data_IF_188682535164
#
_entry.id   IF_188682535164
#
_cell.length_a   1.000
_cell.length_b   1.000
_cell.length_c   1.000
_cell.angle_alpha   90.00
_cell.angle_beta   90.00
_cell.angle_gamma   90.00
#
_symmetry.space_group_name_H-M   'P 1'
#
loop_
_entity.id
_entity.type
_entity.pdbx_description
1 polymer ?
#
# COMPACT_ATOMS: atom_id res chain seq x y z
N UNK A 1 -1.18 -10.23 22.00
CA UNK A 1 -2.01 -11.67 22.08
C UNK A 1 -3.24 -11.77 20.29
N UNK A 2 -2.65 -12.75 19.37
CA UNK A 2 -3.79 -12.77 18.39
C UNK A 2 -4.88 -13.03 18.66
N UNK A 3 -6.33 -12.51 17.70
CA UNK A 3 -7.14 -12.21 18.41
C UNK A 3 -8.08 -12.74 17.17
N UNK A 4 -9.59 -13.52 17.02
CA UNK A 4 -10.36 -13.46 16.36
C UNK A 4 -11.45 -12.28 17.00
N UNK A 5 -11.97 -11.98 16.19
CA UNK A 5 -12.68 -10.50 15.61
C UNK A 5 -13.58 -10.62 14.55
N UNK A 6 -14.81 -10.98 15.02
CA UNK A 6 -15.83 -10.94 14.13
C UNK A 6 -16.74 -9.47 14.49
N UNK A 7 -17.08 -8.98 13.01
CA UNK A 7 -18.14 -7.79 12.94
C UNK A 7 -19.29 -8.02 12.04
N UNK A 8 -20.15 -8.54 13.32
CA UNK A 8 -21.30 -8.93 12.39
C UNK A 8 -22.45 -7.65 11.90
N UNK A 9 -22.27 -7.92 10.27
CA UNK A 9 -23.46 -6.86 9.53
C UNK A 9 -24.03 -7.99 8.44
N UNK A 10 -25.69 -7.43 7.84
CA UNK A 10 -26.13 -8.10 7.41
C UNK A 10 -26.43 -7.29 6.21
N UNK A 11 -25.76 -6.00 5.81
CA UNK A 11 -25.67 -5.08 5.05
C UNK A 11 -25.89 -6.12 3.33
N UNK A 12 -24.64 -6.87 2.97
CA UNK A 12 -24.13 -7.53 2.10
C UNK A 12 -24.73 -9.23 2.12
N UNK A 13 -24.76 -9.69 0.39
CA UNK A 13 -24.76 -11.09 0.45
C UNK A 13 -23.57 -11.85 0.34
N UNK A 14 -22.29 -11.36 0.87
CA UNK A 14 -21.09 -11.91 1.27
C UNK A 14 -20.86 -11.56 2.20
N UNK A 15 -20.03 -12.67 3.25
CA UNK A 15 -19.07 -12.21 4.24
C UNK A 15 -17.48 -12.24 3.79
N UNK A 16 -16.69 -11.53 4.58
CA UNK A 16 -15.44 -11.58 4.20
C UNK A 16 -14.59 -12.10 5.30
N UNK A 17 -13.64 -13.44 5.03
CA UNK A 17 -12.79 -13.82 6.07
C UNK A 17 -11.36 -13.50 5.68
N UNK A 18 -10.67 -12.74 7.03
CA UNK A 18 -9.33 -12.22 6.66
C UNK A 18 -8.69 -12.88 7.77
N UNK A 19 -7.50 -13.26 7.79
CA UNK A 19 -6.21 -13.64 8.22
C UNK A 19 -4.94 -12.86 8.01
N UNK A 20 -4.79 -12.29 8.77
CA UNK A 20 -3.95 -11.36 9.63
C UNK A 20 -2.34 -11.24 9.93
N UNK A 21 -1.60 -11.45 9.14
CA UNK A 21 -0.11 -12.34 9.66
C UNK A 21 0.80 -10.86 9.86
N UNK A 22 1.13 -10.43 11.07
CA UNK A 22 1.81 -9.10 11.47
C UNK A 22 3.15 -9.55 11.73
N UNK A 23 4.16 -9.23 11.19
CA UNK A 23 5.51 -9.66 10.95
C UNK A 23 6.52 -8.53 10.71
N UNK A 24 7.83 -8.43 11.86
CA UNK A 24 8.69 -7.70 11.84
C UNK A 24 9.53 -8.16 9.77
N UNK A 25 9.95 -6.97 9.52
CA UNK A 25 10.41 -6.92 8.36
C UNK A 25 12.45 -6.77 7.83
N UNK A 26 12.88 -7.52 8.93
CA UNK A 26 13.85 -7.36 8.74
C UNK A 26 14.75 -8.19 7.88
N UNK A 27 14.00 -9.20 7.88
CA UNK A 27 14.80 -10.23 6.35
C UNK A 27 13.10 -9.95 5.64
N UNK A 28 12.85 -8.94 5.24
CA UNK A 28 12.11 -8.95 4.02
C UNK A 28 12.76 -8.71 3.14
N UNK A 29 12.26 -9.31 1.88
CA UNK A 29 12.27 -9.04 0.59
C UNK A 29 10.74 -9.26 -0.07
N UNK A 30 10.48 -7.94 -1.03
CA UNK A 30 9.20 -7.47 -1.62
C UNK A 30 9.35 -8.68 -2.58
N UNK A 31 9.99 -8.95 -3.38
CA UNK A 31 10.12 -9.66 -4.64
C UNK A 31 9.70 -10.83 -4.09
N UNK A 32 10.59 -11.60 -3.25
CA UNK A 32 10.17 -13.00 -2.70
C UNK A 32 8.79 -13.21 -2.14
N UNK A 33 8.26 -11.91 -1.32
CA UNK A 33 7.02 -12.06 -0.51
C UNK A 33 5.71 -12.04 -1.49
N UNK A 34 5.67 -11.00 -2.87
CA UNK A 34 4.69 -10.76 -3.85
C UNK A 34 4.88 -12.52 -4.69
N UNK A 35 5.72 -12.78 -4.94
CA UNK A 35 5.72 -14.61 -5.40
C UNK A 35 5.15 -15.26 -4.55
N UNK A 36 5.52 -15.39 -3.10
CA UNK A 36 5.18 -16.24 -2.01
C UNK A 36 3.36 -16.09 -2.05
N UNK A 37 2.61 -14.66 -1.87
CA UNK A 37 1.49 -14.44 -2.00
C UNK A 37 0.79 -15.07 -3.40
N UNK A 38 1.29 -14.61 -4.65
CA UNK A 38 0.85 -15.10 -5.88
C UNK A 38 0.72 -16.75 -5.90
N UNK A 39 1.44 -17.54 -5.65
CA UNK A 39 1.92 -18.82 -5.31
C UNK A 39 0.67 -19.36 -4.52
N UNK A 40 0.32 -18.96 -3.39
CA UNK A 40 -0.25 -19.48 -2.50
C UNK A 40 -1.70 -19.73 -2.88
N UNK A 41 -2.67 -18.11 -3.39
CA UNK A 41 -3.81 -17.97 -3.94
C UNK A 41 -3.85 -19.07 -5.29
N UNK A 42 -2.80 -19.18 -6.20
CA UNK A 42 -3.25 -19.99 -7.23
C UNK A 42 -2.91 -21.41 -7.11
N UNK A 43 -2.65 -22.12 -6.23
CA UNK A 43 -1.94 -23.10 -6.05
C UNK A 43 -1.99 -23.69 -4.75
N UNK A 44 -2.56 -25.17 -4.53
CA UNK A 44 -2.10 -25.63 -2.79
C UNK A 44 -1.72 -27.20 -3.46
N UNK A 45 -1.79 -28.28 -2.28
CA UNK A 45 -0.79 -29.52 -2.06
C UNK A 45 -2.55 -30.29 -2.95
N UNK A 46 -3.78 -30.18 -3.02
CA UNK A 46 -5.03 -30.20 -3.09
C UNK A 46 -5.43 -29.91 -4.63
N UNK A 47 -5.02 -28.92 -4.43
CA UNK A 47 -5.39 -27.58 -6.02
C UNK A 47 -3.84 -27.08 -6.75
N UNK A 48 -3.71 -28.19 -7.21
CA UNK A 48 -1.78 -28.11 -8.24
C UNK A 48 -2.18 -27.14 -8.92
N UNK A 49 -2.57 -26.49 -9.42
CA UNK A 49 -2.70 -25.61 -10.67
C UNK A 49 -4.07 -24.27 -10.39
N UNK A 50 -3.94 -23.38 -11.56
CA UNK A 50 -4.74 -22.41 -11.18
C UNK A 50 -6.24 -23.02 -11.75
N UNK A 51 -6.05 -23.68 -12.75
CA UNK A 51 -7.40 -24.61 -13.34
C UNK A 51 -8.15 -25.45 -12.31
N UNK A 52 -7.52 -26.04 -10.99
CA UNK A 52 -8.25 -26.66 -10.02
C UNK A 52 -8.49 -25.80 -8.72
N UNK A 53 -8.12 -24.64 -8.73
CA UNK A 53 -8.31 -23.63 -7.97
C UNK A 53 -9.26 -23.00 -8.68
N UNK A 54 -9.50 -22.85 -9.70
CA UNK A 54 -10.17 -21.77 -10.42
C UNK A 54 -11.46 -22.50 -9.99
N UNK A 55 -11.74 -24.16 -10.66
CA UNK A 55 -12.96 -24.51 -10.22
C UNK A 55 -13.35 -25.13 -9.11
N UNK A 56 -12.49 -25.00 -8.13
CA UNK A 56 -13.14 -25.04 -6.80
C UNK A 56 -13.68 -23.66 -6.44
N UNK A 57 -13.35 -22.78 -6.48
CA UNK A 57 -13.82 -21.65 -6.01
C UNK A 57 -15.06 -21.37 -7.12
N UNK A 58 -15.20 -21.89 -8.31
CA UNK A 58 -16.84 -21.92 -8.82
C UNK A 58 -17.90 -22.54 -8.12
N UNK A 59 -16.94 -23.62 -7.89
CA UNK A 59 -18.07 -24.70 -6.55
C UNK A 59 -18.55 -23.58 -5.62
N UNK A 60 -17.61 -22.95 -5.03
CA UNK A 60 -17.34 -21.87 -4.18
C UNK A 60 -18.49 -20.99 -4.36
N UNK A 61 -19.18 -20.76 -5.04
CA UNK A 61 -20.09 -20.02 -5.94
C UNK A 61 -19.51 -18.45 -6.03
N UNK A 62 -18.34 -18.84 -6.91
CA UNK A 62 -17.18 -17.94 -7.35
C UNK A 62 -16.76 -16.87 -6.08
N UNK A 63 -16.33 -17.51 -4.64
CA UNK A 63 -15.57 -16.96 -3.86
C UNK A 63 -13.88 -16.55 -4.20
N UNK A 64 -13.91 -15.22 -3.89
CA UNK A 64 -12.68 -14.32 -4.17
C UNK A 64 -11.70 -15.20 -3.08
N UNK A 65 -10.53 -15.00 -3.76
CA UNK A 65 -9.31 -14.88 -2.50
C UNK A 65 -8.51 -14.11 -3.29
N UNK A 66 -8.29 -13.07 -1.85
CA UNK A 66 -7.12 -11.79 -1.81
C UNK A 66 -5.81 -11.78 -1.13
N UNK A 67 -5.00 -11.55 -1.73
CA UNK A 67 -3.84 -11.16 -0.65
C UNK A 67 -3.42 -9.62 -0.70
N UNK A 68 -2.82 -9.42 0.26
CA UNK A 68 -2.32 -8.04 -0.01
C UNK A 68 -1.32 -8.35 1.17
N UNK A 69 -0.20 -7.26 0.82
CA UNK A 69 0.83 -6.91 1.85
C UNK A 69 1.21 -5.74 1.86
N UNK A 70 0.99 -4.76 3.39
CA UNK A 70 1.39 -3.51 3.51
C UNK A 70 1.94 -3.59 4.30
N UNK A 71 2.73 -1.93 5.06
CA UNK A 71 3.72 -2.02 5.76
C UNK A 71 2.83 -1.26 6.64
N UNK A 72 2.32 -1.17 7.92
CA UNK A 72 1.36 -0.59 8.69
C UNK A 72 2.69 -0.43 10.39
N UNK A 73 2.68 1.02 10.89
CA UNK A 73 4.11 1.61 11.42
C UNK A 73 5.12 0.61 11.49
N UNK A 74 5.33 -0.33 12.76
CA UNK A 74 6.59 -1.12 12.62
C UNK A 74 6.67 -2.45 12.01
N UNK A 75 5.32 -3.15 11.36
CA UNK A 75 5.39 -4.27 11.17
C UNK A 75 4.70 -4.15 9.72
N UNK A 76 5.29 -5.33 9.29
CA UNK A 76 4.88 -6.13 7.54
C UNK A 76 3.38 -6.64 7.88
N UNK A 77 2.40 -6.31 7.65
CA UNK A 77 1.07 -6.96 7.75
C UNK A 77 0.75 -7.42 6.18
N UNK A 78 0.63 -9.05 6.14
CA UNK A 78 0.07 -9.87 5.07
C UNK A 78 -1.02 -10.41 5.40
N UNK A 79 -2.20 -9.73 4.54
CA UNK A 79 -3.63 -10.55 4.33
C UNK A 79 -3.60 -11.19 3.19
N UNK A 80 -4.24 -12.68 4.01
CA UNK A 80 -5.20 -13.59 3.28
C UNK A 80 -6.13 -13.51 3.30
N UNK A 81 -7.49 -13.08 2.47
CA UNK A 81 -9.04 -13.27 2.96
C UNK A 81 -9.15 -14.02 1.58
N UNK A 82 -10.81 -14.70 1.99
CA UNK A 82 -12.26 -14.83 0.86
C UNK A 82 -12.95 -13.96 1.28
N UNK A 83 -13.85 -14.46 0.13
CA UNK A 83 -15.54 -13.48 0.30
C UNK A 83 -16.43 -14.39 -0.30
N UNK A 84 -16.76 -15.36 0.36
CA UNK A 84 -17.70 -16.23 0.24
C UNK A 84 -19.01 -16.10 0.12
N UNK A 85 -20.31 -16.21 -0.48
CA UNK A 85 -21.46 -15.76 -0.58
C UNK A 85 -21.98 -16.44 0.53
N UNK A 86 -22.90 -15.56 1.56
CA UNK A 86 -23.74 -16.02 2.35
C UNK A 86 -24.77 -17.48 2.09
N UNK A 87 -24.89 -18.48 3.17
CA UNK A 87 -25.63 -19.73 3.29
C UNK A 87 -26.95 -19.48 2.68
N UNK A 88 -27.33 -17.76 2.96
CA UNK A 88 -28.70 -17.47 2.98
C UNK A 88 -29.02 -17.28 1.35
N UNK A 89 -27.69 -17.19 0.49
CA UNK A 89 -28.10 -17.17 -1.14
C UNK A 89 -27.23 -18.13 -1.75
N UNK A 90 -26.75 -19.29 -1.05
CA UNK A 90 -25.89 -20.45 -1.89
C UNK A 90 -26.48 -21.79 -0.77
N UNK A 91 -25.56 -22.48 -0.88
CA UNK A 91 -25.82 -23.94 0.03
C UNK A 91 -25.68 -23.82 1.19
N UNK A 92 -26.46 -24.58 2.24
CA UNK A 92 -25.87 -24.72 3.59
C UNK A 92 -24.59 -25.22 3.60
N UNK A 93 -23.78 -24.23 4.54
CA UNK A 93 -22.26 -24.68 4.64
C UNK A 93 -21.45 -24.48 4.00
N UNK A 94 -21.73 -23.38 2.84
CA UNK A 94 -20.93 -23.01 1.57
C UNK A 94 -19.74 -21.84 2.19
N UNK A 95 -19.76 -21.00 3.41
CA UNK A 95 -19.45 -20.36 4.19
C UNK A 95 -18.14 -20.61 4.55
N UNK A 96 -18.68 -22.07 5.71
CA UNK A 96 -18.29 -23.23 6.29
C UNK A 96 -16.62 -23.63 5.04
N UNK A 97 -17.51 -24.17 4.26
CA UNK A 97 -16.13 -25.06 3.20
C UNK A 97 -15.62 -23.89 2.99
N UNK A 98 -15.78 -22.51 2.07
CA UNK A 98 -15.16 -21.75 1.98
C UNK A 98 -13.83 -21.26 2.67
N UNK A 99 -14.19 -21.28 4.13
CA UNK A 99 -13.43 -20.49 5.60
C UNK A 99 -12.10 -21.96 5.70
N UNK A 100 -12.63 -23.45 5.50
CA UNK A 100 -12.08 -24.49 5.14
C UNK A 100 -11.20 -24.35 4.13
N UNK A 101 -11.75 -24.18 3.01
CA UNK A 101 -10.55 -23.82 1.86
C UNK A 101 -9.56 -22.99 2.22
N UNK A 102 -9.94 -21.82 2.64
CA UNK A 102 -9.05 -20.59 3.04
C UNK A 102 -7.59 -20.99 3.92
N UNK A 103 -7.73 -22.14 4.76
CA UNK A 103 -7.22 -22.68 6.04
C UNK A 103 -6.45 -23.62 4.85
N UNK A 104 -6.71 -24.56 4.17
CA UNK A 104 -6.06 -25.44 3.49
C UNK A 104 -5.49 -24.33 2.16
N UNK A 105 -5.61 -23.09 1.63
CA UNK A 105 -4.81 -22.85 1.09
C UNK A 105 -3.20 -22.04 1.66
N UNK A 106 -3.59 -21.61 3.20
CA UNK A 106 -2.97 -21.05 4.04
C UNK A 106 -1.70 -22.33 4.70
N UNK A 107 -2.28 -23.45 4.82
CA UNK A 107 -1.30 -24.53 5.59
C UNK A 107 -1.27 -25.55 4.82
N UNK A 108 -1.78 -25.84 4.10
CA UNK A 108 -1.29 -26.79 3.03
C UNK A 108 -1.27 -26.41 1.32
N UNK A 109 0.07 -25.33 1.67
CA UNK A 109 0.70 -24.69 0.24
C UNK A 109 1.28 -25.59 -0.17
N UNK A 110 1.78 -25.14 -1.79
CA UNK A 110 2.17 -26.22 -3.14
C UNK A 110 3.71 -25.04 -3.07
N UNK A 111 4.41 -23.87 -2.44
CA UNK A 111 4.95 -23.79 -2.38
C UNK A 111 6.45 -24.14 -3.26
N UNK A 112 6.71 -25.54 -2.56
CA UNK A 112 7.99 -26.14 -3.53
C UNK A 112 7.85 -27.19 -5.08
N UNK A 113 6.66 -26.27 -5.98
CA UNK A 113 6.64 -26.42 -6.81
C UNK A 113 7.55 -25.87 -8.01
N UNK A 114 8.96 -26.38 -8.16
CA UNK A 114 9.80 -25.33 -9.00
C UNK A 114 9.35 -25.26 -10.37
N UNK A 115 8.54 -25.79 -11.19
CA UNK A 115 7.93 -25.32 -12.22
C UNK A 115 7.34 -24.50 -12.41
N UNK A 116 5.97 -24.27 -11.42
CA UNK A 116 5.50 -22.62 -10.84
C UNK A 116 6.35 -21.90 -11.07
N UNK A 117 7.07 -21.86 -9.77
CA UNK A 117 8.26 -21.00 -9.66
C UNK A 117 8.81 -20.51 -10.63
N UNK A 118 9.65 -20.92 -11.18
CA UNK A 118 10.01 -20.72 -12.54
C UNK A 118 9.33 -19.74 -13.79
N UNK A 119 7.85 -20.61 -13.94
CA UNK A 119 6.92 -19.75 -14.95
C UNK A 119 6.65 -18.56 -14.33
N UNK A 120 6.29 -18.24 -13.10
CA UNK A 120 6.12 -17.02 -12.24
C UNK A 120 7.40 -15.62 -12.67
N UNK A 121 8.54 -16.50 -11.92
CA UNK A 121 9.18 -15.66 -12.36
C UNK A 121 9.41 -15.38 -14.06
N UNK A 122 9.57 -16.24 -15.22
CA UNK A 122 9.57 -15.64 -16.07
C UNK A 122 8.96 -14.75 -16.16
N UNK A 123 7.56 -15.11 -16.04
CA UNK A 123 6.26 -13.90 -16.65
C UNK A 123 6.48 -12.38 -15.48
N UNK A 124 7.11 -12.56 -14.57
CA UNK A 124 7.38 -11.04 -13.92
C UNK A 124 9.04 -10.55 -14.87
N UNK A 125 9.91 -11.22 -15.18
CA UNK A 125 10.76 -10.37 -15.98
C UNK A 125 10.58 -9.80 -16.96
N UNK A 126 9.21 -10.77 -17.73
CA UNK A 126 8.75 -9.84 -19.10
C UNK A 126 7.72 -8.92 -19.10
N UNK A 127 7.35 -9.12 -18.14
CA UNK A 127 5.93 -7.99 -17.39
C UNK A 127 6.98 -6.68 -17.27
N UNK A 128 8.30 -7.22 -16.29
CA UNK A 128 9.19 -5.92 -15.92
C UNK A 128 9.41 -5.18 -17.27
N UNK A 129 10.33 -5.99 -18.06
CA UNK A 129 10.94 -5.76 -19.59
C UNK A 129 9.91 -4.77 -20.07
N UNK A 130 8.56 -5.22 -20.35
CA UNK A 130 7.51 -4.42 -21.00
C UNK A 130 7.04 -2.97 -20.40
N UNK A 131 7.24 -3.48 -19.20
CA UNK A 131 6.59 -2.23 -18.39
C UNK A 131 7.57 -0.47 -18.07
N UNK A 132 8.79 -1.35 -18.22
CA UNK A 132 10.08 -0.68 -18.69
C UNK A 132 10.25 -0.07 -19.99
N UNK A 133 9.15 -0.19 -20.93
CA UNK A 133 9.02 0.67 -22.28
C UNK A 133 8.04 1.83 -22.18
N UNK A 134 6.70 1.72 -20.79
CA UNK A 134 6.58 2.83 -20.57
C UNK A 134 7.47 4.32 -19.73
N UNK A 135 7.26 5.37 -19.92
CA UNK A 135 7.95 6.58 -19.33
C UNK A 135 8.06 6.77 -18.41
N UNK A 136 6.07 6.71 -17.46
CA UNK A 136 5.96 6.57 -16.25
C UNK A 136 6.62 5.75 -15.39
N UNK A 137 6.62 4.57 -15.20
CA UNK A 137 6.95 3.64 -15.27
C UNK A 137 8.65 3.06 -15.03
N UNK A 138 9.28 3.38 -16.01
CA UNK A 138 10.78 3.39 -16.46
C UNK A 138 11.56 5.09 -15.10
N UNK A 139 10.36 6.13 -14.86
CA UNK A 139 10.97 7.23 -13.96
C UNK A 139 10.49 6.75 -12.88
N UNK A 140 9.41 5.49 -12.48
CA UNK A 140 9.19 5.71 -11.01
C UNK A 140 10.19 4.12 -10.59
N UNK A 141 10.42 3.58 -11.53
CA UNK A 141 11.70 2.33 -10.88
C UNK A 141 12.94 3.09 -11.05
N UNK A 142 13.53 3.63 -11.86
CA UNK A 142 15.02 4.59 -11.39
C UNK A 142 14.98 5.68 -10.57
N UNK A 143 13.56 6.09 -10.14
CA UNK A 143 13.67 6.98 -8.93
C UNK A 143 13.55 6.12 -7.63
N UNK A 144 12.83 5.15 -7.40
CA UNK A 144 13.13 4.61 -6.46
C UNK A 144 14.81 3.62 -6.65
N UNK A 145 14.72 3.16 -7.20
CA UNK A 145 16.15 2.26 -7.47
C UNK A 145 17.54 3.23 -7.04
N UNK A 146 17.37 4.76 -7.44
CA UNK A 146 18.06 5.77 -7.41
C UNK A 146 18.46 6.69 -5.91
N UNK A 147 17.22 6.65 -5.13
CA UNK A 147 17.09 6.88 -4.12
C UNK A 147 18.33 5.89 -2.62
N UNK A 148 18.83 7.13 -1.98
CA UNK A 148 19.33 7.10 -1.10
C UNK A 148 19.68 6.59 -0.18
N UNK A 149 17.84 6.07 0.26
CA UNK A 149 17.74 5.50 1.30
C UNK A 149 17.64 3.78 0.65
N UNK A 150 18.40 2.98 1.88
CA UNK A 150 17.83 1.74 0.93
C UNK A 150 16.90 0.71 1.78
N UNK A 151 16.23 1.27 2.40
CA UNK A 151 14.81 1.24 2.68
C UNK A 151 14.07 0.85 1.24
N UNK A 152 13.59 1.90 0.62
CA UNK A 152 13.01 2.70 -0.47
C UNK A 152 13.19 0.90 -1.14
N UNK A 153 14.44 0.56 -1.63
CA UNK A 153 14.51 -0.33 -2.27
C UNK A 153 14.50 -1.84 -2.16
N UNK A 154 14.35 -1.89 -0.43
CA UNK A 154 14.07 -3.23 0.25
C UNK A 154 12.62 -3.45 0.25
N UNK A 155 11.36 -2.70 0.01
CA UNK A 155 10.26 -2.73 -0.22
C UNK A 155 9.68 -2.43 -1.65
N UNK A 156 10.62 -2.30 -2.37
CA UNK A 156 10.21 -2.36 -3.77
C UNK A 156 10.10 -3.73 -4.41
N UNK A 157 8.57 -4.06 -4.73
CA UNK A 157 8.80 -5.16 -5.64
C UNK A 157 8.94 -5.27 -7.00
N UNK A 158 9.54 -4.03 -7.41
CA UNK A 158 9.96 -3.87 -9.25
C UNK A 158 11.41 -3.92 -9.01
N UNK A 159 12.57 -4.38 -7.95
CA UNK A 159 13.44 -4.60 -7.57
C UNK A 159 14.26 -5.96 -8.60
N UNK A 160 14.28 -5.37 -10.20
CA UNK A 160 14.69 -6.34 -10.91
C UNK A 160 16.01 -7.27 -10.49
N UNK A 161 17.19 -6.83 -9.84
CA UNK A 161 18.23 -7.68 -9.11
C UNK A 161 17.71 -8.14 -8.28
N UNK A 162 16.38 -8.35 -7.84
CA UNK A 162 16.21 -9.47 -7.09
C UNK A 162 15.30 -10.44 -8.08
N UNK A 163 14.60 -9.74 -8.58
CA UNK A 163 13.44 -10.41 -9.21
C UNK A 163 14.36 -11.52 -9.78
N UNK A 164 15.92 -11.08 -10.76
CA UNK A 164 16.51 -11.86 -11.54
C UNK A 164 17.56 -13.14 -10.83
N UNK A 165 17.66 -12.76 -9.34
CA UNK A 165 18.63 -13.50 -8.45
C UNK A 165 18.17 -14.63 -7.60
N UNK A 166 16.12 -14.36 -7.53
CA UNK A 166 15.92 -14.49 -6.90
C UNK A 166 15.77 -16.41 -6.92
N UNK A 167 15.58 -16.76 -5.79
CA UNK A 167 15.61 -18.73 -5.83
C UNK A 167 14.05 -19.40 -4.52
N UNK A 168 13.42 -20.33 -5.37
CA UNK A 168 12.95 -20.81 -4.36
C UNK A 168 12.75 -20.91 -2.64
N UNK A 169 14.00 -21.08 -2.36
CA UNK A 169 14.02 -20.73 -0.74
C UNK A 169 13.89 -19.37 -0.16
N UNK A 170 13.92 -18.36 -1.05
CA UNK A 170 13.51 -17.68 -0.50
C UNK A 170 11.87 -16.89 -0.29
N UNK A 171 11.38 -17.73 -1.67
CA UNK A 171 10.06 -18.05 -0.68
C UNK A 171 9.48 -18.86 0.33
N UNK A 172 10.01 -19.77 0.38
CA UNK A 172 9.67 -20.63 1.52
C UNK A 172 10.32 -20.10 2.99
N UNK A 173 10.85 -19.32 2.75
CA UNK A 173 11.53 -18.25 4.13
C UNK A 173 10.87 -17.44 4.37
N UNK A 174 10.15 -16.79 3.25
CA UNK A 174 9.47 -15.48 3.47
C UNK A 174 7.47 -15.95 3.93
N UNK A 175 7.66 -17.80 3.27
CA UNK A 175 6.59 -18.41 4.05
C UNK A 175 6.49 -18.71 5.56
N UNK A 176 7.42 -18.73 6.31
CA UNK A 176 8.22 -19.25 6.91
C UNK A 176 7.96 -18.44 8.48
N UNK A 177 8.24 -16.83 7.59
CA UNK A 177 8.39 -16.21 8.52
C UNK A 177 6.81 -15.47 8.96
N UNK A 178 5.97 -15.37 7.63
CA UNK A 178 5.05 -15.24 7.92
C UNK A 178 3.59 -16.02 8.78
N UNK A 179 3.80 -17.11 8.75
CA UNK A 179 3.42 -18.19 9.35
C UNK A 179 3.42 -18.25 10.80
N UNK A 180 4.78 -17.72 11.12
CA UNK A 180 5.02 -18.04 12.23
C UNK A 180 4.98 -16.60 13.40
N UNK A 181 4.42 -15.51 12.64
CA UNK A 181 4.31 -13.99 13.24
C UNK A 181 3.01 -14.29 13.75
N UNK A 182 2.76 -13.36 14.35
CA UNK A 182 1.35 -12.84 15.57
C UNK A 182 0.44 -12.84 14.86
N UNK A 183 -1.06 -13.55 14.43
CA UNK A 183 -1.76 -13.56 13.56
C UNK A 183 -2.78 -13.56 13.87
N UNK A 184 -3.71 -12.66 13.36
CA UNK A 184 -5.24 -12.04 13.65
C UNK A 184 -6.16 -12.69 12.83
N UNK A 185 -7.45 -12.84 13.29
CA UNK A 185 -8.69 -13.06 12.46
C UNK A 185 -9.57 -12.39 12.23
N UNK A 186 -10.18 -11.69 11.06
CA UNK A 186 -11.22 -10.59 11.52
C UNK A 186 -12.09 -11.11 10.48
N UNK A 187 -13.61 -11.04 10.52
CA UNK A 187 -14.72 -11.41 10.19
C UNK A 187 -15.60 -10.99 10.38
N UNK A 188 -15.73 -9.96 8.89
CA UNK A 188 -16.94 -8.63 8.68
C UNK A 188 -17.87 -9.59 7.85
N UNK A 189 -18.99 -9.25 8.23
CA UNK A 189 -20.30 -10.14 7.44
C UNK A 189 -21.14 -10.76 8.41
N UNK A 190 -21.82 -11.39 7.86
CA UNK A 190 -22.79 -12.54 8.54
C UNK A 190 -22.39 -13.57 8.40
N UNK A 191 -22.15 -14.89 9.42
CA UNK A 191 -21.14 -16.40 9.40
C UNK A 191 -22.02 -17.12 10.57
N UNK A 192 -22.80 -18.59 9.70
CA UNK A 192 -22.53 -19.59 10.95
C UNK A 192 -22.03 -19.33 12.31
N UNK A 193 -22.32 -20.34 13.47
CA UNK A 193 -21.54 -20.69 14.49
C UNK A 193 -21.04 -21.47 14.24
N UNK A 194 -20.39 -22.58 13.55
CA UNK A 194 -19.54 -23.36 12.93
C UNK A 194 -18.71 -22.67 12.46
N UNK A 195 -18.67 -21.62 11.59
CA UNK A 195 -17.95 -21.15 10.98
C UNK A 195 -16.49 -20.34 12.59
N UNK A 196 -17.52 -20.23 13.30
CA UNK A 196 -16.77 -19.22 14.53
C UNK A 196 -15.80 -20.05 15.49
N UNK A 197 -16.57 -21.21 15.59
CA UNK A 197 -15.99 -22.51 16.05
C UNK A 197 -14.71 -23.25 15.53
N UNK A 198 -14.82 -22.73 14.46
CA UNK A 198 -13.78 -23.39 13.40
C UNK A 198 -12.46 -22.45 13.60
N UNK A 199 -12.73 -21.18 13.22
CA UNK A 199 -11.79 -20.15 13.28
C UNK A 199 -11.34 -20.01 14.97
N UNK A 200 -11.90 -19.72 16.25
CA UNK A 200 -11.64 -20.20 16.77
C UNK A 200 -10.82 -20.83 18.24
N UNK A 201 -11.08 -22.35 16.77
CA UNK A 201 -10.14 -23.31 17.53
C UNK A 201 -8.20 -23.54 16.63
N UNK A 202 -8.29 -22.45 15.47
CA UNK A 202 -7.25 -21.87 15.18
C UNK A 202 -6.47 -21.38 16.38
N UNK A 203 -5.17 -22.50 16.37
CA UNK A 203 -3.89 -22.05 17.28
C UNK A 203 -3.23 -20.73 16.66
N UNK A 204 -3.17 -19.56 17.00
CA UNK A 204 -3.03 -18.08 16.89
C UNK A 204 -1.52 -18.10 17.57
N UNK A 205 -0.52 -17.73 16.43
CA UNK A 205 0.76 -17.09 16.65
C UNK A 205 0.93 -15.57 17.59
N UNK A 206 1.59 -15.72 19.01
CA UNK A 206 1.64 -14.71 19.45
C UNK A 206 2.77 -14.08 19.64
N UNK A 207 3.77 -14.39 19.12
CA UNK A 207 5.36 -13.69 18.48
C UNK A 207 5.11 -12.78 17.73
N UNK A 208 5.51 -11.66 17.99
CA UNK A 208 5.82 -10.06 17.00
C UNK A 208 7.26 -9.99 17.90
N UNK A 209 8.05 -9.28 16.83
CA UNK A 209 8.89 -8.15 17.07
C UNK A 209 8.68 -7.01 16.57
N UNK A 210 8.61 -6.06 16.95
CA UNK A 210 8.43 -4.79 16.41
C UNK A 210 9.86 -3.99 15.66
N UNK A 211 9.72 -3.62 14.33
CA UNK A 211 10.90 -2.91 14.09
C UNK A 211 11.33 -1.34 14.73
N UNK A 212 12.13 -1.01 14.73
CA UNK A 212 12.50 0.84 14.90
C UNK A 212 13.06 0.75 13.86
N UNK A 213 12.47 2.04 13.34
CA UNK A 213 13.16 2.67 12.40
C UNK A 213 13.43 3.85 12.83
N UNK A 214 15.07 3.97 12.38
CA UNK A 214 16.01 4.93 12.68
C UNK A 214 16.03 5.92 11.40
N UNK A 215 15.45 7.25 11.79
CA UNK A 215 14.87 8.08 10.95
C UNK A 215 16.65 8.61 10.24
N UNK A 216 17.09 8.51 8.99
CA UNK A 216 18.43 8.72 8.97
C UNK A 216 18.18 9.68 7.81
N UNK A 217 19.21 10.51 7.58
CA UNK A 217 19.05 11.70 6.77
C UNK A 217 20.58 11.52 5.86
N UNK A 218 20.01 11.99 4.40
CA UNK A 218 21.04 11.41 3.23
C UNK A 218 21.47 13.03 2.80
N UNK A 219 22.33 12.99 1.90
CA UNK A 219 22.65 14.52 1.62
C UNK A 219 21.59 14.25 0.20
N UNK A 220 21.82 15.71 -0.10
CA UNK A 220 20.43 15.77 -1.62
C UNK A 220 21.50 15.70 -2.65
N UNK A 221 20.60 14.70 -3.55
CA UNK A 221 21.21 13.79 -4.59
C UNK A 221 19.86 14.51 -5.92
N UNK A 222 20.53 14.88 -7.18
CA UNK A 222 19.71 14.68 -8.53
C UNK A 222 20.22 13.88 -9.18
N UNK A 223 19.48 13.10 -9.59
CA UNK A 223 19.88 12.22 -11.05
C UNK A 223 18.89 12.96 -12.30
N UNK A 224 19.22 12.46 -13.46
CA UNK A 224 18.84 12.71 -14.96
C UNK A 224 18.90 11.75 -15.67
N UNK A 225 18.28 10.74 -16.51
CA UNK A 225 17.74 9.89 -17.42
C UNK A 225 17.27 11.03 -19.07
N UNK A 226 17.39 10.11 -19.99
CA UNK A 226 16.35 10.87 -21.08
C UNK A 226 16.27 9.22 -21.39
N UNK A 227 14.76 9.77 -22.08
CA UNK A 227 13.72 8.63 -22.38
C UNK A 227 13.38 9.15 -23.97
N UNK A 228 13.20 8.37 -24.27
CA UNK A 228 12.52 8.93 -26.12
C UNK A 228 10.62 8.57 -25.85
N UNK A 229 10.35 10.27 -25.16
CA UNK A 229 9.30 10.40 -24.98
C UNK A 229 8.26 11.56 -25.78
N UNK A 230 6.95 12.47 -25.09
CA UNK A 230 7.25 13.80 -25.44
C UNK A 230 7.36 14.63 -24.00
N UNK A 231 6.84 13.72 -23.43
CA UNK A 231 6.50 14.31 -22.01
C UNK A 231 7.89 13.96 -20.90
N UNK A 232 8.23 14.91 -20.04
CA UNK A 232 8.93 14.76 -19.10
C UNK A 232 8.70 14.35 -17.71
N UNK A 233 9.22 13.42 -16.82
CA UNK A 233 8.57 13.46 -15.56
C UNK A 233 9.69 13.57 -14.60
N UNK A 234 9.31 14.27 -13.30
CA UNK A 234 9.79 14.95 -12.22
C UNK A 234 9.20 13.69 -11.14
N UNK A 235 10.30 13.32 -10.15
CA UNK A 235 9.78 12.88 -8.66
C UNK A 235 11.19 13.10 -7.69
N UNK A 236 9.99 14.42 -6.44
CA UNK A 236 11.04 14.66 -5.21
C UNK A 236 10.98 14.43 -4.47
N UNK A 237 11.53 13.72 -3.67
CA UNK A 237 11.78 13.16 -2.27
C UNK A 237 12.21 14.16 -1.25
N UNK A 238 11.01 14.40 -0.43
CA UNK A 238 11.27 15.23 0.70
C UNK A 238 11.18 14.70 2.09
N UNK A 239 12.16 14.54 2.90
CA UNK A 239 12.12 14.15 4.29
C UNK A 239 11.54 14.99 4.99
N UNK A 240 10.41 13.92 6.12
CA UNK A 240 10.11 14.47 7.03
C UNK A 240 10.70 14.28 8.77
N UNK A 241 11.18 15.35 8.93
CA UNK A 241 12.14 15.63 10.06
C UNK A 241 11.03 15.14 11.40
N UNK A 242 11.52 14.55 12.07
CA UNK A 242 11.08 13.68 13.25
C UNK A 242 9.51 12.83 13.19
N UNK A 243 9.24 12.36 11.96
CA UNK A 243 8.05 11.83 11.57
C UNK A 243 7.58 10.77 12.45
N UNK A 244 6.84 10.76 13.22
CA UNK A 244 5.70 9.86 14.01
C UNK A 244 4.24 9.27 13.40
N UNK A 245 4.35 8.35 12.82
CA UNK A 245 3.09 8.14 12.31
C UNK A 245 1.60 8.06 13.56
N UNK A 246 2.41 7.65 14.41
CA UNK A 246 1.22 7.61 15.60
C UNK A 246 0.47 8.92 16.22
N UNK A 247 1.27 9.78 16.09
CA UNK A 247 1.40 11.10 16.63
C UNK A 247 0.85 12.28 15.67
N UNK A 248 1.64 11.97 14.09
CA UNK A 248 1.12 13.25 13.50
C UNK A 248 0.56 12.99 12.56
N UNK A 249 -0.82 12.88 12.77
CA UNK A 249 -2.01 12.73 12.01
C UNK A 249 -2.61 14.29 10.89
N UNK A 250 -1.45 15.38 11.23
CA UNK A 250 -1.61 16.09 10.81
C UNK A 250 -1.00 16.16 9.44
N UNK A 251 -0.42 15.38 9.24
CA UNK A 251 0.17 14.81 7.75
C UNK A 251 -0.78 14.64 6.56
N UNK A 252 -1.72 13.52 7.36
CA UNK A 252 -3.05 13.76 6.19
C UNK A 252 -3.31 14.99 5.66
N UNK A 253 -3.68 15.90 6.47
CA UNK A 253 -4.31 16.90 6.56
C UNK A 253 -3.22 17.78 5.56
N UNK A 254 -1.88 17.73 5.54
CA UNK A 254 -0.98 18.77 5.27
C UNK A 254 -0.94 18.09 3.47
N UNK A 255 -0.80 17.11 3.29
CA UNK A 255 -0.40 16.12 2.26
C UNK A 255 -2.14 15.77 1.50
N UNK A 256 -3.07 16.22 1.61
CA UNK A 256 -4.41 16.77 0.84
C UNK A 256 -4.24 18.07 0.73
N UNK A 257 -3.93 18.87 1.20
CA UNK A 257 -4.18 20.43 1.28
C UNK A 257 -2.90 20.88 0.27
N UNK A 258 -1.90 19.99 0.30
CA UNK A 258 -0.46 20.40 -1.02
C UNK A 258 -0.57 19.87 -2.16
N UNK A 259 -1.43 18.52 -2.66
CA UNK A 259 -1.40 17.81 -3.24
C UNK A 259 -1.99 16.48 -3.68
N UNK A 260 -2.70 16.16 -2.56
CA UNK A 260 -3.48 14.78 -2.58
C UNK A 260 -5.30 15.05 -2.96
N UNK A 261 -5.37 16.51 -3.44
CA UNK A 261 -6.94 16.19 -4.19
C UNK A 261 -6.52 17.10 -5.17
N UNK A 262 -8.26 17.33 -6.04
CA UNK A 262 -8.00 18.21 -7.32
C UNK A 262 -8.06 19.98 -6.71
N UNK A 263 -8.05 20.37 -5.92
CA UNK A 263 -8.30 21.35 -5.28
C UNK A 263 -7.10 22.17 -4.25
N UNK A 264 -6.00 20.85 -4.57
CA UNK A 264 -4.90 21.44 -3.73
C UNK A 264 -4.04 22.62 -4.43
N UNK A 265 -2.93 22.95 -3.30
CA UNK A 265 -2.29 24.24 -3.98
C UNK A 265 -1.29 23.58 -5.07
N UNK A 266 -0.56 22.39 -5.22
CA UNK A 266 0.26 22.36 -6.12
C UNK A 266 -0.62 22.11 -7.66
N UNK A 267 -2.12 21.40 -7.67
CA UNK A 267 -2.81 21.46 -9.13
C UNK A 267 -3.07 22.96 -9.16
N UNK A 268 -3.71 23.90 -8.16
CA UNK A 268 -4.06 25.01 -8.69
C UNK A 268 -2.87 25.92 -9.45
N UNK A 269 -1.85 26.43 -8.15
CA UNK A 269 -1.06 26.91 -8.51
C UNK A 269 -0.03 26.70 -10.38
N UNK A 270 0.53 25.21 -9.94
CA UNK A 270 1.63 24.77 -10.32
C UNK A 270 0.24 24.49 -12.56
N UNK A 271 -0.10 24.00 -12.07
CA UNK A 271 -1.28 23.57 -13.68
C UNK A 271 -2.44 24.09 -13.74
N UNK A 272 -3.16 24.63 -12.88
CA UNK A 272 -4.34 25.42 -13.59
C UNK A 272 -3.87 26.93 -13.43
N UNK A 273 -3.33 27.47 -12.27
CA UNK A 273 -2.92 28.58 -12.92
C UNK A 273 -1.27 29.37 -13.82
N UNK A 274 -0.52 28.19 -14.04
CA UNK A 274 0.46 28.37 -14.76
C UNK A 274 0.73 27.70 -15.53
N UNK A 275 -0.12 26.42 -16.02
CA UNK A 275 -0.19 25.17 -16.59
C UNK A 275 1.06 24.81 -17.31
N UNK A 276 2.10 24.33 -15.88
CA UNK A 276 3.71 23.97 -16.11
C UNK A 276 3.43 22.33 -15.91
N UNK A 277 2.15 21.88 -15.97
CA UNK A 277 2.66 20.54 -16.09
C UNK A 277 0.93 19.95 -15.95
N UNK A 278 0.95 18.46 -16.95
CA UNK A 278 -0.30 18.15 -16.88
C UNK A 278 -0.49 16.96 -16.12
N UNK A 279 0.18 16.42 -14.90
CA UNK A 279 -0.63 16.00 -13.78
C UNK A 279 0.76 16.58 -12.85
N UNK A 280 0.04 16.30 -11.39
CA UNK A 280 0.93 16.43 -10.25
C UNK A 280 0.26 16.26 -9.00
N UNK A 281 0.89 15.38 -8.06
CA UNK A 281 0.38 15.01 -6.93
C UNK A 281 1.81 14.85 -6.07
N UNK A 282 1.30 15.16 -4.67
CA UNK A 282 2.10 14.64 -3.43
C UNK A 282 1.31 13.92 -2.54
N UNK A 283 2.58 12.61 -1.93
CA UNK A 283 2.07 11.62 -1.22
C UNK A 283 3.13 11.11 -0.36
N UNK A 284 2.38 10.86 0.91
CA UNK A 284 3.64 10.82 2.06
C UNK A 284 3.85 8.93 1.79
N UNK A 285 5.30 8.73 2.40
CA UNK A 285 5.44 7.60 2.63
C UNK A 285 6.08 7.41 4.07
N UNK A 286 5.46 6.54 4.83
CA UNK A 286 5.44 7.13 6.52
C UNK A 286 6.68 5.35 6.81
N UNK A 287 7.02 5.03 5.68
CA UNK A 287 7.86 3.85 6.03
C UNK A 287 9.47 4.65 6.33
N UNK A 288 9.52 5.60 4.88
CA UNK A 288 10.47 6.00 4.81
C UNK A 288 10.75 7.67 5.57
N UNK A 289 9.73 7.68 6.17
CA UNK A 289 9.21 8.85 6.75
C UNK A 289 9.88 10.22 5.95
N UNK A 290 9.01 9.94 4.29
CA UNK A 290 9.27 10.78 3.45
C UNK A 290 7.60 11.38 2.67
N UNK A 291 7.63 12.52 1.89
CA UNK A 291 7.01 13.13 1.33
C UNK A 291 7.62 13.01 -0.35
N UNK A 292 6.92 12.48 -1.27
CA UNK A 292 6.91 12.27 -2.84
C UNK A 292 6.03 13.41 -3.27
N UNK A 293 7.05 14.29 -4.45
CA UNK A 293 5.95 15.27 -5.32
C UNK A 293 6.30 14.76 -6.24
N UNK A 294 5.51 14.04 -7.44
CA UNK A 294 5.11 13.28 -8.64
C UNK A 294 4.72 14.29 -9.63
N UNK A 295 5.35 14.49 -10.87
CA UNK A 295 4.63 15.55 -11.47
C UNK A 295 5.16 14.87 -13.16
N UNK A 296 4.20 14.99 -14.51
CA UNK A 296 4.01 14.86 -16.01
C UNK A 296 4.48 16.53 -16.24
N UNK A 297 5.63 16.91 -16.91
CA UNK A 297 5.55 18.31 -17.49
C UNK A 297 6.21 18.35 -18.74
N UNK A 298 6.17 19.37 -19.41
CA UNK A 298 6.87 19.60 -20.92
C UNK A 298 8.63 19.83 -20.21
N UNK A 299 9.18 19.74 -21.03
CA UNK A 299 10.61 19.64 -21.08
C UNK A 299 10.63 21.22 -20.62
N UNK A 300 10.12 21.83 -21.75
CA UNK A 300 10.58 23.54 -21.48
C UNK A 300 9.81 24.11 -19.87
N UNK A 301 9.02 23.45 -19.63
CA UNK A 301 8.51 24.54 -18.51
C UNK A 301 9.65 23.97 -17.31
N UNK A 302 10.61 22.79 -17.32
CA UNK A 302 11.43 22.31 -15.78
C UNK A 302 11.72 23.45 -14.67
N UNK A 303 12.23 24.27 -15.77
CA UNK A 303 12.91 25.43 -14.57
C UNK A 303 11.80 25.86 -13.90
N UNK A 304 11.15 27.13 -14.72
CA UNK A 304 9.70 27.21 -13.86
C UNK A 304 8.98 26.88 -12.93
N UNK A 305 9.15 25.18 -13.40
CA UNK A 305 8.17 24.13 -12.21
C UNK A 305 8.64 24.21 -11.03
N UNK A 306 10.07 24.02 -11.08
CA UNK A 306 10.61 23.72 -9.90
C UNK A 306 10.94 24.83 -9.01
N UNK A 307 10.92 26.11 -9.76
CA UNK A 307 11.34 27.23 -8.99
C UNK A 307 9.92 27.40 -8.09
N UNK A 308 8.16 27.60 -9.11
CA UNK A 308 7.29 27.50 -8.28
C UNK A 308 7.03 26.30 -7.16
N UNK A 309 7.69 25.44 -7.34
CA UNK A 309 7.72 24.31 -6.20
C UNK A 309 8.27 24.52 -5.16
N UNK A 310 9.44 24.93 -5.32
CA UNK A 310 10.20 25.17 -4.10
C UNK A 310 9.98 26.80 -3.43
N UNK A 311 8.92 27.21 -4.04
CA UNK A 311 8.41 28.31 -3.51
C UNK A 311 7.45 28.05 -2.59
N UNK A 312 6.44 27.49 -3.20
CA UNK A 312 5.14 26.40 -2.63
C UNK A 312 5.82 26.01 -1.08
N UNK A 313 6.50 24.61 -1.27
CA UNK A 313 7.33 24.22 -0.35
C UNK A 313 7.71 24.96 0.93
N UNK A 314 8.70 25.65 0.57
CA UNK A 314 9.43 26.73 1.60
C UNK A 314 8.65 27.71 2.03
N UNK A 315 7.35 27.94 0.96
CA UNK A 315 6.84 29.55 1.63
C UNK A 315 5.24 28.92 1.96
N UNK A 316 4.70 27.53 2.15
CA UNK A 316 3.67 27.03 2.65
C UNK A 316 2.47 27.95 3.27
N UNK A 317 3.39 28.54 4.04
CA UNK A 317 2.11 29.61 4.81
C UNK A 317 1.75 30.70 3.78
N UNK A 318 2.05 30.88 3.12
CA UNK A 318 1.44 31.82 1.72
C UNK A 318 0.59 31.34 1.16
N UNK A 319 -0.15 30.26 0.96
CA UNK A 319 -0.71 29.43 0.18
C UNK A 319 -2.06 29.23 0.58
N UNK A 320 -1.80 28.08 1.67
CA UNK A 320 -2.71 27.57 2.71
C UNK A 320 -3.52 28.61 3.18
N UNK A 321 -5.14 28.02 3.05
CA UNK A 321 -5.95 28.85 3.96
C UNK A 321 -6.91 28.39 4.59
N UNK A 322 -7.80 29.31 5.59
CA UNK A 322 -8.83 28.23 6.98
C UNK A 322 -9.54 27.76 5.66
N UNK A 323 -10.28 27.69 4.62
CA UNK A 323 -10.94 27.04 3.39
C UNK A 323 -10.39 25.54 3.37
N UNK A 324 -9.38 25.68 2.87
CA UNK A 324 -8.93 24.12 2.65
C UNK A 324 -8.50 23.48 3.70
N UNK A 325 -8.42 24.02 4.83
CA UNK A 325 -8.01 23.72 6.30
C UNK A 325 -9.61 22.52 6.49
N UNK A 326 -10.49 23.50 6.30
CA UNK A 326 -11.96 22.95 7.01
C UNK A 326 -12.16 22.10 5.84
N UNK A 327 -11.88 22.38 4.55
CA UNK A 327 -12.53 21.31 3.45
C UNK A 327 -11.78 19.77 3.55
N UNK A 328 -10.23 19.61 3.86
CA UNK A 328 -9.71 18.78 4.36
C UNK A 328 -10.08 17.80 5.39
N UNK A 329 -10.55 18.53 6.41
CA UNK A 329 -11.00 17.90 7.55
C UNK A 329 -12.33 16.81 7.47
N UNK A 330 -13.17 17.88 6.50
CA UNK A 330 -14.70 17.33 6.26
C UNK A 330 -14.39 16.30 4.75
N UNK A 331 -13.35 16.35 4.03
CA UNK A 331 -12.98 14.86 3.47
C UNK A 331 -12.26 13.95 4.63
N UNK A 332 -11.93 14.04 5.29
CA UNK A 332 -11.58 12.67 6.36
C UNK A 332 -12.81 12.35 7.39
N UNK A 333 -13.42 13.27 7.69
CA UNK A 333 -14.48 12.71 8.13
C UNK A 333 -15.68 12.68 7.70
N UNK A 334 -15.64 12.51 6.13
CA UNK A 334 -16.70 11.48 5.22
C UNK A 334 -16.30 10.74 5.33
N UNK A 335 -14.65 10.00 5.04
CA UNK A 335 -14.19 8.86 4.51
C UNK A 335 -14.36 8.06 6.04
N UNK A 336 -13.80 8.57 7.51
CA UNK A 336 -14.22 7.92 8.29
C UNK A 336 -15.91 7.26 8.83
N UNK A 337 -16.63 8.63 8.41
CA UNK A 337 -18.31 8.13 8.39
C UNK A 337 -19.30 7.08 7.51
N UNK A 338 -18.12 7.05 6.15
CA UNK A 338 -18.85 6.40 5.49
C UNK A 338 -17.44 4.81 4.92
N UNK A 339 -17.11 4.66 6.45
CA UNK A 339 -15.90 3.43 6.62
C UNK A 339 -16.62 1.86 6.49
N UNK A 340 -18.45 1.95 6.44
CA UNK A 340 -19.22 0.73 6.76
C UNK A 340 -19.61 0.47 5.38
N UNK A 341 -19.47 1.25 3.96
CA UNK A 341 -19.50 1.17 2.94
C UNK A 341 -19.27 -0.42 2.11
N UNK A 342 -18.14 -0.53 3.19
CA UNK A 342 -17.53 -1.62 1.80
C UNK A 342 -17.00 -2.50 3.32
N UNK A 343 -16.81 -4.14 2.82
CA UNK A 343 -16.61 -4.89 3.99
C UNK A 343 -14.25 -4.48 3.91
N UNK A 344 -13.91 -4.15 3.30
CA UNK A 344 -12.49 -3.96 2.92
C UNK A 344 -12.32 -2.51 4.25
N UNK A 345 -13.24 -1.53 3.79
CA UNK A 345 -12.79 -0.36 4.62
C UNK A 345 -13.27 -0.87 6.59
N UNK A 346 -14.33 -1.55 6.54
CA UNK A 346 -14.34 -1.81 7.92
C UNK A 346 -12.98 -3.04 8.32
N UNK A 347 -12.67 -3.92 7.13
CA UNK A 347 -11.40 -4.38 7.46
C UNK A 347 -10.12 -3.53 8.10
N UNK A 348 -9.56 -2.49 7.27
CA UNK A 348 -8.74 -1.81 6.88
C UNK A 348 -8.93 -0.60 8.80
N UNK A 349 -10.18 -0.23 8.95
CA UNK A 349 -10.58 0.40 10.14
C UNK A 349 -10.35 -0.12 11.51
N UNK A 350 -10.40 -1.66 11.16
CA UNK A 350 -10.80 -2.75 12.80
C UNK A 350 -8.83 -2.89 12.47
N UNK A 351 -8.25 -3.49 11.33
CA UNK A 351 -7.04 -3.51 11.19
C UNK A 351 -6.53 -1.89 11.90
N UNK A 352 -6.48 -0.60 11.83
CA UNK A 352 -5.91 0.42 12.21
C UNK A 352 -5.94 0.49 13.79
N UNK A 353 -7.15 -0.08 14.24
CA UNK A 353 -7.83 -0.29 15.62
C UNK A 353 -7.05 -1.04 16.02
N UNK A 354 -6.62 -2.58 15.56
CA UNK A 354 -5.37 -3.60 16.07
C UNK A 354 -4.33 -2.98 15.92
N UNK A 355 -3.83 -2.03 15.19
CA UNK A 355 -2.23 -1.47 15.15
C UNK A 355 -2.05 -0.66 15.92
N UNK A 356 -2.56 0.33 16.23
CA UNK A 356 -2.79 1.77 16.64
C UNK A 356 -3.30 2.15 18.21
N UNK A 357 -4.46 0.98 18.14
CA UNK A 357 -5.04 1.22 19.49
C UNK A 357 -6.03 2.47 19.70
N UNK A 358 -6.45 2.96 18.02
CA UNK A 358 -6.90 4.23 18.04
C UNK A 358 -8.25 4.27 17.34
N UNK A 359 -9.48 4.40 18.14
CA UNK A 359 -10.75 4.33 17.29
C UNK A 359 -11.15 5.11 16.15
N UNK A 360 -12.42 4.73 15.48
CA UNK A 360 -12.20 5.52 13.97
C UNK A 360 -13.14 6.89 14.96
N UNK A 361 -13.85 7.28 15.99
CA UNK A 361 -13.94 8.11 16.67
C UNK A 361 -12.51 9.05 17.44
N UNK A 362 -11.74 8.51 17.74
CA UNK A 362 -10.16 9.05 18.30
C UNK A 362 -9.73 9.88 16.90
N UNK A 363 -9.81 9.19 16.14
CA UNK A 363 -9.38 9.71 14.72
C UNK A 363 -9.99 10.93 13.98
N UNK A 364 -10.87 11.00 14.32
CA UNK A 364 -11.79 12.23 14.10
C UNK A 364 -11.96 13.10 14.96
N UNK A 365 -11.72 13.00 15.88
CA UNK A 365 -11.53 13.71 17.04
C UNK A 365 -10.22 14.46 16.62
N UNK A 366 -9.27 13.40 16.70
CA UNK A 366 -7.59 14.11 16.28
C UNK A 366 -7.52 15.21 14.84
N UNK A 367 -8.72 14.58 13.58
CA UNK A 367 -8.38 15.45 12.79
C UNK A 367 -9.13 16.86 12.84
N UNK A 368 -10.48 17.18 13.80
CA UNK A 368 -10.93 17.93 14.35
C UNK A 368 -10.35 18.94 15.02
N UNK A 369 -9.15 18.47 15.54
CA UNK A 369 -8.43 19.74 16.33
C UNK A 369 -7.16 20.11 15.61
N UNK A 370 -7.01 19.68 14.25
CA UNK A 370 -5.97 20.30 13.80
C UNK A 370 -6.13 21.57 13.78
N UNK A 371 -4.97 22.72 13.78
CA UNK A 371 -5.08 23.89 13.43
C UNK A 371 -4.64 24.49 12.28
N UNK A 372 -4.55 25.16 12.08
CA UNK A 372 -3.58 25.81 10.82
C UNK A 372 -2.25 25.97 10.65
N UNK A 373 -2.26 26.31 12.09
CA UNK A 373 -0.90 26.72 12.76
C UNK A 373 0.09 25.14 12.73
N UNK A 374 -0.64 24.27 13.06
CA UNK A 374 -0.22 22.62 13.14
C UNK A 374 0.02 22.11 11.97
N UNK A 375 -0.33 22.58 10.66
CA UNK A 375 -0.30 22.41 9.16
C UNK A 375 1.14 23.01 9.27
N UNK A 376 0.91 24.66 9.77
CA UNK A 376 2.10 25.34 8.97
C UNK A 376 3.57 24.87 9.83
N UNK A 377 3.08 24.58 11.00
CA UNK A 377 4.50 23.87 11.48
C UNK A 377 4.79 22.46 11.23
N UNK A 378 3.65 21.62 10.44
CA UNK A 378 3.99 20.51 10.02
C UNK A 378 5.31 20.38 8.80
N UNK A 379 4.47 21.90 7.52
CA UNK A 379 4.92 22.18 6.76
C UNK A 379 6.78 22.32 6.70
N UNK A 380 7.13 22.94 7.81
CA UNK A 380 8.29 23.43 8.35
C UNK A 380 9.63 22.38 8.32
N UNK A 381 9.11 20.92 8.40
CA UNK A 381 9.34 19.74 9.11
C UNK A 381 10.41 19.10 7.69
N UNK A 382 9.53 19.31 6.56
CA UNK A 382 10.16 18.81 4.93
C UNK A 382 11.44 20.05 4.58
N UNK A 383 12.54 18.33 4.13
CA UNK A 383 13.33 19.14 3.73
C UNK A 383 13.61 18.16 2.50
N UNK A 384 14.18 18.69 0.97
CA UNK A 384 14.36 18.18 0.06
C UNK A 384 15.42 17.59 0.20
N UNK A 385 15.60 15.94 -0.36
CA UNK A 385 16.61 14.58 -0.45
C UNK A 385 16.76 14.64 -1.49
N UNK A 386 16.08 14.15 -2.29
CA UNK A 386 16.15 13.26 -3.69
C UNK A 386 15.53 13.63 -4.82
N UNK A 387 16.24 14.01 -5.76
CA UNK A 387 15.47 14.40 -6.81
C UNK A 387 15.83 13.58 -8.28
N UNK A 388 14.66 13.14 -8.90
CA UNK A 388 14.84 12.52 -10.44
C UNK A 388 14.19 13.06 -11.28
N UNK A 389 15.01 13.12 -12.67
CA UNK A 389 14.17 13.97 -13.77
C UNK A 389 14.10 12.95 -15.00
N UNK A 390 13.30 12.43 -15.21
CA UNK A 390 13.13 11.79 -16.93
C UNK A 390 12.94 13.02 -17.65
N UNK A 391 14.01 13.35 -18.33
CA UNK A 391 13.99 14.14 -20.02
C UNK A 391 13.35 13.13 -21.03
N UNK A 392 12.58 13.94 -21.03
CA UNK A 392 12.08 13.40 -22.70
C UNK A 392 12.27 13.80 -23.70
N UNK A 393 12.99 13.02 -24.78
CA UNK A 393 13.83 13.97 -25.97
C UNK A 393 13.25 13.36 -27.25
N UNK A 394 11.92 12.84 -27.13
CA UNK A 394 11.43 12.35 -28.63
C UNK A 394 10.91 13.85 -28.99
N UNK A 395 9.78 13.91 -29.89
CA UNK A 395 9.27 14.55 -31.01
C UNK A 395 7.97 15.22 -30.22
N UNK A 396 7.19 16.54 -29.94
CA UNK A 396 6.13 16.38 -29.70
C UNK A 396 5.34 16.38 -30.26
N UNK A 397 4.22 15.54 -30.56
CA UNK A 397 3.15 15.05 -31.20
C UNK A 397 2.28 16.29 -30.77
N UNK A 398 2.31 17.23 -32.32
CA UNK A 398 1.43 18.23 -32.22
C UNK A 398 -0.12 17.99 -32.36
#
# INVERSE_FOLDING_TARGET
MGKVRYIKINKWTNSVIYFVFRQNFDNYNAVSHNIMNTLLVDTSLKYPDKRSTKFKLEELYNAKLHTECDIYHNSLVTTISIDPLSDKYSEEGNVLNSVKYLIDIIYKHNLNDQKLFNNLVSLLKDEYKSNMCDSNFYAYVNFIMGLSNPLAKKYFKYNYENIKNIEIDDILDSYKNMINSLTDIVIVGDVGDEVLELVNNISLNNNIKYNTFDIKYYPFKKSVDKFNCSASFTKILYKIKDFNREKDHVFLVYQYILGGSPNSILFDVIREKNSLCYSINAYIKPVISSMIVSSKINRNNYLKYRELLDDIINNFSKYITLEMLENSKEYFKNIYNNYQDSHDNIYVEELKNIIYGNSIEDRILLIDNITIDDVIAFSKRIILEDEYYLEGVGNEEV
#
